data_IF_073604845969
#
_entry.id   IF_073604845969
#
_cell.length_a   1.000
_cell.length_b   1.000
_cell.length_c   1.000
_cell.angle_alpha   90.00
_cell.angle_beta   90.00
_cell.angle_gamma   90.00
#
_symmetry.space_group_name_H-M   'P 1'
#
loop_
_entity.id
_entity.type
_entity.pdbx_description
1 polymer ?
#
# COMPACT_ATOMS: atom_id res chain seq x y z
N UNK A 1 27.62 -47.77 -5.81
CA UNK A 1 28.12 -46.28 -4.80
C UNK A 1 27.48 -44.92 -6.06
N UNK A 2 26.63 -44.77 -6.37
CA UNK A 2 25.89 -43.91 -7.05
C UNK A 2 26.09 -42.50 -6.81
N UNK A 3 26.89 -41.64 -7.39
CA UNK A 3 27.07 -40.10 -6.78
C UNK A 3 25.97 -39.38 -7.04
N UNK A 4 25.47 -38.95 -6.40
CA UNK A 4 24.17 -37.72 -6.24
C UNK A 4 24.68 -36.74 -6.90
N UNK A 5 25.08 -36.02 -8.17
CA UNK A 5 24.80 -35.13 -8.46
C UNK A 5 23.92 -34.01 -7.77
N UNK A 6 24.22 -33.46 -6.69
CA UNK A 6 23.45 -32.00 -6.14
C UNK A 6 23.25 -31.54 -7.87
N UNK A 7 21.68 -31.17 -8.02
CA UNK A 7 21.29 -29.87 -8.97
C UNK A 7 21.41 -28.63 -8.26
N UNK A 8 22.69 -28.07 -8.50
CA UNK A 8 22.93 -26.60 -8.40
C UNK A 8 21.60 -26.09 -8.89
N UNK A 9 20.15 -25.79 -8.15
CA UNK A 9 19.15 -24.62 -8.74
C UNK A 9 19.88 -23.72 -8.92
N UNK A 10 19.76 -23.03 -10.10
CA UNK A 10 19.69 -21.31 -10.53
C UNK A 10 19.48 -21.02 -9.30
N UNK A 11 19.96 -19.70 -9.07
CA UNK A 11 19.50 -18.80 -7.99
C UNK A 11 18.25 -18.01 -8.57
N UNK A 12 17.21 -18.12 -7.82
CA UNK A 12 15.31 -17.42 -7.81
C UNK A 12 15.90 -16.50 -8.07
N UNK A 13 15.88 -15.50 -9.17
CA UNK A 13 15.97 -13.95 -9.91
C UNK A 13 14.97 -13.78 -9.93
N UNK A 14 14.26 -13.15 -9.56
CA UNK A 14 12.93 -11.65 -9.86
C UNK A 14 14.04 -10.63 -9.97
N UNK A 15 12.72 -9.82 -10.58
CA UNK A 15 12.73 -8.55 -11.51
C UNK A 15 12.23 -7.21 -11.05
N UNK A 16 11.15 -7.84 -9.62
CA UNK A 16 10.16 -7.03 -9.70
C UNK A 16 10.72 -5.45 -8.49
N UNK A 17 12.51 -6.07 -8.08
CA UNK A 17 12.93 -5.46 -7.22
C UNK A 17 13.95 -4.33 -7.59
N UNK A 18 14.30 -4.39 -8.85
CA UNK A 18 14.41 -3.46 -10.15
C UNK A 18 13.76 -2.46 -10.62
N UNK A 19 14.33 -1.56 -10.58
CA UNK A 19 13.36 -0.30 -11.35
C UNK A 19 13.06 -1.12 -13.17
N UNK A 20 11.79 -0.41 -13.19
CA UNK A 20 10.63 -0.79 -14.09
C UNK A 20 11.20 -0.04 -15.67
N UNK A 21 10.39 -0.54 -16.46
CA UNK A 21 11.41 -0.20 -17.80
C UNK A 21 11.23 0.97 -18.35
N UNK A 22 9.72 1.47 -17.69
CA UNK A 22 8.34 2.72 -18.06
C UNK A 22 8.81 4.08 -17.25
N UNK A 23 9.32 5.11 -18.66
CA UNK A 23 9.52 6.43 -18.03
C UNK A 23 8.31 7.31 -16.90
N UNK A 24 8.65 7.43 -15.97
CA UNK A 24 7.30 7.88 -15.06
C UNK A 24 7.32 9.56 -15.25
N UNK A 25 5.98 10.42 -15.23
CA UNK A 25 5.87 11.32 -14.46
C UNK A 25 4.99 11.27 -13.49
N UNK A 26 4.30 12.79 -13.27
CA UNK A 26 3.60 13.13 -11.74
C UNK A 26 2.78 14.21 -12.11
N UNK A 27 1.29 14.03 -11.77
CA UNK A 27 0.93 15.23 -11.72
C UNK A 27 -0.04 15.64 -10.44
N UNK A 28 -0.61 16.89 -10.23
CA UNK A 28 -1.31 17.63 -8.87
C UNK A 28 -2.43 17.91 -9.36
N UNK A 29 -4.05 17.19 -9.60
CA UNK A 29 -5.06 17.99 -9.65
C UNK A 29 -5.36 18.37 -8.62
N UNK A 30 -5.72 19.53 -8.71
CA UNK A 30 -6.37 20.74 -7.97
C UNK A 30 -7.63 20.30 -7.56
N UNK A 31 -8.30 20.85 -7.06
CA UNK A 31 -10.33 21.05 -6.71
C UNK A 31 -10.17 22.27 -8.29
N UNK A 32 -10.67 21.44 -8.89
CA UNK A 32 -11.54 22.47 -10.03
C UNK A 32 -13.01 22.08 -10.03
N UNK A 33 -14.05 23.68 -9.78
CA UNK A 33 -15.31 23.46 -9.65
C UNK A 33 -16.15 21.95 -10.09
N UNK A 34 -16.47 21.31 -8.87
CA UNK A 34 -17.62 20.30 -9.33
C UNK A 34 -17.31 18.92 -10.09
N UNK A 35 -16.20 19.02 -10.89
CA UNK A 35 -15.83 17.43 -11.42
C UNK A 35 -14.82 17.02 -10.83
N UNK A 36 -13.78 17.70 -9.80
CA UNK A 36 -12.48 16.64 -8.67
C UNK A 36 -13.19 16.43 -8.03
N UNK A 37 -12.85 15.06 -7.13
CA UNK A 37 -12.73 14.54 -6.16
C UNK A 37 -12.22 15.20 -5.03
N UNK A 38 -12.38 15.98 -3.71
CA UNK A 38 -12.39 16.08 -3.01
C UNK A 38 -11.91 14.99 -2.34
N UNK A 39 -10.42 15.13 -1.39
CA UNK A 39 -9.25 15.78 -1.88
C UNK A 39 -8.76 16.07 -2.92
N UNK A 40 -7.26 16.69 -3.52
CA UNK A 40 -6.47 17.06 -4.33
C UNK A 40 -5.75 15.88 -4.53
N UNK A 41 -5.48 15.65 -5.98
CA UNK A 41 -5.16 14.42 -6.20
C UNK A 41 -3.68 14.57 -6.34
N UNK A 42 -2.75 13.59 -5.86
CA UNK A 42 -1.54 13.20 -6.68
C UNK A 42 -1.41 12.04 -7.58
N UNK A 43 -1.15 12.31 -8.74
CA UNK A 43 -1.35 11.09 -9.47
C UNK A 43 0.15 10.84 -10.53
N UNK A 44 0.80 9.61 -10.19
CA UNK A 44 1.77 9.29 -10.82
C UNK A 44 1.50 7.99 -12.15
N UNK A 45 2.44 8.32 -13.20
CA UNK A 45 2.06 7.50 -14.34
C UNK A 45 2.81 7.21 -15.36
N UNK A 46 3.07 6.43 -16.27
CA UNK A 46 4.28 6.34 -17.31
C UNK A 46 3.75 6.96 -18.68
N UNK A 47 5.12 7.60 -19.53
CA UNK A 47 4.77 8.52 -20.08
C UNK A 47 4.42 7.29 -21.77
N UNK A 48 5.06 6.43 -21.42
CA UNK A 48 4.96 5.48 -23.10
C UNK A 48 3.35 5.26 -22.92
N UNK A 49 2.97 5.06 -24.16
CA UNK A 49 1.83 5.02 -25.08
C UNK A 49 1.70 3.54 -24.41
N UNK A 50 0.35 3.47 -23.92
CA UNK A 50 -0.41 2.26 -23.13
C UNK A 50 -1.39 2.11 -22.40
N UNK A 51 -2.51 1.26 -22.06
CA UNK A 51 -3.06 1.01 -21.10
C UNK A 51 -2.64 0.03 -19.90
N UNK A 52 -2.81 1.12 -18.41
CA UNK A 52 -2.39 0.23 -17.20
C UNK A 52 -3.17 0.22 -16.01
N UNK A 53 -2.87 -0.59 -15.56
CA UNK A 53 -3.54 -0.80 -14.54
C UNK A 53 -3.23 0.41 -12.99
N UNK A 54 -4.37 0.73 -12.11
CA UNK A 54 -4.57 1.79 -11.53
C UNK A 54 -4.32 1.62 -10.03
N UNK A 55 -3.58 1.95 -9.15
CA UNK A 55 -3.67 1.53 -7.84
C UNK A 55 -4.62 3.37 -6.75
N UNK A 56 -5.39 2.68 -6.31
CA UNK A 56 -5.91 4.05 -5.28
C UNK A 56 -5.10 3.81 -4.31
N UNK A 57 -4.65 4.82 -3.56
CA UNK A 57 -3.29 4.36 -2.74
C UNK A 57 -3.87 5.56 -1.47
N UNK A 58 -3.89 4.88 -0.54
CA UNK A 58 -4.29 5.78 0.55
C UNK A 58 -3.51 6.30 1.93
N UNK A 59 -3.16 7.22 2.08
CA UNK A 59 -1.76 7.62 2.99
C UNK A 59 -2.41 7.70 4.16
N UNK A 60 -0.89 7.55 5.17
CA UNK A 60 -1.11 7.62 6.81
C UNK A 60 -1.72 9.25 7.35
N UNK A 61 -1.95 8.70 8.70
CA UNK A 61 -2.65 10.35 9.28
C UNK A 61 -1.31 11.45 9.15
N UNK A 62 -1.78 12.58 9.02
CA UNK A 62 -1.30 13.75 8.75
C UNK A 62 0.10 13.23 7.96
N UNK A 63 0.31 12.25 6.99
CA UNK A 63 1.68 12.29 6.21
C UNK A 63 0.61 12.92 4.54
N UNK A 64 1.56 14.17 4.28
CA UNK A 64 1.00 14.49 2.87
C UNK A 64 0.93 13.06 1.75
N UNK A 65 0.10 12.86 0.65
CA UNK A 65 0.13 12.21 -0.52
C UNK A 65 1.44 11.99 -1.38
N UNK A 66 2.38 13.21 -1.20
CA UNK A 66 3.34 13.33 -2.35
C UNK A 66 4.28 12.81 -1.27
N UNK A 67 4.08 12.06 -0.19
CA UNK A 67 5.51 12.16 0.80
C UNK A 67 5.68 10.18 0.23
N UNK A 68 5.22 9.59 -0.46
CA UNK A 68 5.33 8.39 -1.11
C UNK A 68 5.73 8.49 -2.06
N UNK A 69 5.93 9.85 -3.03
CA UNK A 69 6.77 9.94 -4.34
C UNK A 69 7.82 8.62 -4.81
N UNK A 70 9.02 8.81 -4.07
CA UNK A 70 9.90 7.77 -4.56
C UNK A 70 9.08 6.15 -3.99
N UNK A 71 8.39 5.98 -3.49
CA UNK A 71 7.40 4.53 -3.80
C UNK A 71 6.76 4.15 -5.10
N UNK A 72 6.29 5.59 -5.13
CA UNK A 72 5.30 5.72 -6.44
C UNK A 72 5.90 5.74 -7.55
N UNK A 73 6.83 6.77 -7.92
CA UNK A 73 8.06 6.45 -9.12
C UNK A 73 8.45 5.20 -9.53
N UNK A 74 8.47 4.27 -8.45
CA UNK A 74 8.95 2.81 -8.52
C UNK A 74 8.03 1.93 -8.73
N UNK A 75 6.91 2.05 -8.24
CA UNK A 75 5.67 1.31 -8.98
C UNK A 75 5.27 1.44 -10.24
N UNK A 76 4.84 2.94 -10.82
CA UNK A 76 4.99 3.33 -11.78
C UNK A 76 5.96 3.13 -12.90
N UNK A 77 7.28 3.24 -12.45
CA UNK A 77 8.48 2.63 -13.66
C UNK A 77 7.78 1.55 -14.39
N UNK A 78 7.05 0.10 -13.26
CA UNK A 78 6.61 -1.41 -13.74
C UNK A 78 5.19 -1.27 -14.32
N UNK A 79 5.16 0.07 -14.92
CA UNK A 79 3.92 -0.02 -15.38
C UNK A 79 2.34 0.15 -15.00
N UNK A 80 1.95 0.76 -13.46
CA UNK A 80 1.21 1.05 -13.06
C UNK A 80 0.62 2.97 -13.11
N UNK A 81 -0.51 3.30 -12.60
CA UNK A 81 -1.03 4.74 -12.71
C UNK A 81 -1.59 4.40 -11.30
N UNK A 82 -0.69 5.29 -10.38
CA UNK A 82 -0.90 5.86 -9.13
C UNK A 82 -1.66 6.69 -8.91
N UNK A 83 -3.18 6.20 -7.81
CA UNK A 83 -4.03 7.75 -8.28
C UNK A 83 -3.90 7.97 -6.38
N UNK A 84 -3.16 8.91 -6.07
CA UNK A 84 -2.99 8.96 -4.53
C UNK A 84 -4.24 10.49 -3.90
N UNK A 85 -4.91 10.16 -3.26
CA UNK A 85 -5.70 11.65 -2.30
C UNK A 85 -4.96 11.80 -1.57
N UNK A 86 -5.48 13.46 -1.30
CA UNK A 86 -4.75 14.04 -0.34
C UNK A 86 -5.45 14.30 0.28
N UNK A 87 -5.24 15.34 1.26
CA UNK A 87 -5.77 15.81 2.74
C UNK A 87 -6.65 16.98 2.41
N UNK A 88 -7.77 16.92 2.80
CA UNK A 88 -9.09 17.72 2.85
C UNK A 88 -8.52 18.72 3.81
N UNK A 89 -8.56 20.11 3.85
CA UNK A 89 -8.33 21.46 4.76
C UNK A 89 -8.94 20.58 5.77
N UNK A 90 -10.30 20.72 5.90
CA UNK A 90 -11.15 19.81 6.76
C UNK A 90 -10.40 18.45 8.25
N UNK A 91 -10.04 17.49 6.70
CA UNK A 91 -9.19 16.45 6.70
C UNK A 91 -8.20 16.68 8.02
N UNK A 92 -7.53 17.72 7.39
CA UNK A 92 -6.33 18.06 8.00
C UNK A 92 -6.80 18.67 9.91
N UNK A 93 -7.67 19.45 9.98
CA UNK A 93 -7.78 20.23 10.98
C UNK A 93 -8.52 19.41 12.17
N UNK A 94 -9.15 18.22 11.42
CA UNK A 94 -10.08 16.80 12.42
C UNK A 94 -8.93 15.89 12.08
N UNK A 95 -8.11 15.87 11.43
CA UNK A 95 -6.91 14.99 11.60
C UNK A 95 -5.69 15.80 12.30
N UNK A 96 -6.13 16.84 13.32
CA UNK A 96 -4.96 17.07 14.82
C UNK A 96 -5.69 16.07 15.90
N UNK A 97 -6.65 15.37 15.71
CA UNK A 97 -7.35 14.71 16.41
C UNK A 97 -7.34 13.64 15.91
N UNK A 98 -7.22 12.59 16.60
CA UNK A 98 -7.33 11.12 15.94
C UNK A 98 -8.56 10.63 16.95
N UNK A 99 -9.89 11.06 15.99
CA UNK A 99 -11.18 10.80 16.51
C UNK A 99 -12.13 9.71 15.69
N UNK A 100 -11.50 9.88 14.38
CA UNK A 100 -12.38 8.66 13.26
C UNK A 100 -11.59 8.75 12.02
N UNK A 101 -11.79 8.01 11.34
CA UNK A 101 -11.40 7.64 9.88
C UNK A 101 -12.55 7.35 9.07
N UNK A 102 -14.02 7.60 9.39
CA UNK A 102 -14.85 7.61 8.50
C UNK A 102 -14.99 8.74 7.46
N UNK A 103 -14.39 9.62 7.62
CA UNK A 103 -14.48 10.87 6.55
C UNK A 103 -13.57 10.54 5.41
N UNK A 104 -12.63 9.66 6.02
CA UNK A 104 -11.05 9.19 5.18
C UNK A 104 -12.03 8.30 4.44
N UNK A 105 -12.50 7.10 5.08
CA UNK A 105 -13.24 6.07 4.27
C UNK A 105 -14.44 6.63 3.17
N UNK A 106 -15.18 7.64 3.36
CA UNK A 106 -15.88 7.92 2.77
C UNK A 106 -15.20 9.61 1.50
N UNK A 107 -13.89 9.60 1.52
CA UNK A 107 -13.20 10.55 0.98
C UNK A 107 -12.71 9.66 -0.22
N UNK A 108 -12.52 8.63 0.34
CA UNK A 108 -11.51 7.43 -0.27
C UNK A 108 -12.34 6.77 -1.34
N UNK A 109 -13.83 6.98 -0.69
CA UNK A 109 -14.74 6.01 -1.75
C UNK A 109 -15.28 7.49 -2.50
N UNK A 110 -15.56 8.05 -2.27
CA UNK A 110 -15.40 9.67 -3.53
C UNK A 110 -14.67 10.16 -4.68
N UNK A 111 -12.99 9.23 -4.32
CA UNK A 111 -12.14 9.09 -5.12
C UNK A 111 -12.23 7.92 -5.96
N UNK A 112 -12.88 6.71 -5.42
CA UNK A 112 -12.39 5.29 -6.57
C UNK A 112 -13.92 5.82 -7.55
N UNK A 113 -15.04 6.16 -7.33
CA UNK A 113 -15.76 6.72 -7.95
C UNK A 113 -15.68 7.80 -9.09
N UNK A 114 -15.08 8.72 -8.73
CA UNK A 114 -14.35 9.59 -9.36
C UNK A 114 -13.36 8.72 -10.71
N UNK A 115 -12.69 7.91 -10.09
CA UNK A 115 -11.62 7.01 -11.44
C UNK A 115 -12.66 6.04 -11.48
N UNK A 116 -13.77 5.73 -11.44
CA UNK A 116 -14.87 4.83 -12.14
C UNK A 116 -15.94 5.59 -13.33
N UNK A 117 -15.74 6.91 -12.78
CA UNK A 117 -16.82 7.64 -13.86
C UNK A 117 -16.65 7.37 -15.31
N UNK A 118 -17.82 7.28 -15.79
CA UNK A 118 -17.91 7.15 -17.48
C UNK A 118 -16.94 5.86 -17.85
N UNK A 119 -16.24 5.06 -17.08
CA UNK A 119 -15.57 4.03 -17.53
C UNK A 119 -14.02 4.65 -17.67
N UNK A 120 -13.71 5.40 -16.77
CA UNK A 120 -12.52 6.29 -16.60
C UNK A 120 -12.24 7.48 -17.34
N UNK A 121 -12.88 8.36 -17.58
CA UNK A 121 -12.75 9.00 -18.53
C UNK A 121 -12.39 10.34 -17.74
N UNK A 122 -12.81 10.35 -16.54
CA UNK A 122 -12.49 11.53 -15.63
C UNK A 122 -10.84 11.24 -15.13
N UNK A 123 -10.43 10.33 -15.17
CA UNK A 123 -9.31 9.73 -14.85
C UNK A 123 -8.06 9.99 -16.24
N UNK A 124 -8.62 9.16 -17.39
CA UNK A 124 -8.16 9.97 -18.54
C UNK A 124 -8.08 11.67 -19.26
N UNK A 125 -9.01 12.05 -18.48
CA UNK A 125 -8.79 13.63 -18.91
C UNK A 125 -7.64 14.64 -18.08
N UNK A 126 -6.82 13.89 -17.04
CA UNK A 126 -6.30 14.20 -15.89
C UNK A 126 -4.58 13.69 -16.83
N UNK A 127 -4.59 12.31 -17.49
CA UNK A 127 -3.50 12.11 -17.81
C UNK A 127 -3.50 12.08 -19.40
N UNK A 128 -1.71 11.98 -20.18
CA UNK A 128 -1.52 12.37 -21.26
C UNK A 128 -2.51 11.46 -22.36
N UNK A 129 -3.22 11.89 -23.32
CA UNK A 129 -3.75 11.21 -24.23
C UNK A 129 -3.58 9.66 -24.77
N UNK A 130 -2.09 9.68 -24.69
CA UNK A 130 -1.66 7.99 -25.36
C UNK A 130 -1.50 7.26 -24.14
N UNK A 131 -2.15 7.69 -22.83
CA UNK A 131 -1.59 6.84 -21.61
C UNK A 131 -3.02 6.95 -20.86
N UNK A 132 -3.32 5.44 -20.96
CA UNK A 132 -5.04 5.22 -20.74
C UNK A 132 -4.89 4.64 -19.57
N UNK A 133 -6.11 4.78 -18.26
CA UNK A 133 -6.65 3.91 -17.19
C UNK A 133 -7.03 2.19 -17.81
N UNK A 134 -6.64 1.75 -16.96
CA UNK A 134 -7.34 0.14 -17.29
C UNK A 134 -8.60 0.04 -15.72
N UNK A 135 -9.39 0.29 -15.87
CA UNK A 135 -11.20 0.81 -14.78
C UNK A 135 -10.70 -0.80 -14.28
N UNK A 136 -10.68 -1.92 -15.20
CA UNK A 136 -10.94 -3.24 -15.04
C UNK A 136 -9.89 -4.05 -13.78
N UNK A 137 -8.41 -3.10 -14.27
CA UNK A 137 -7.57 -3.99 -12.97
C UNK A 137 -6.94 -2.53 -11.77
N UNK A 138 -7.91 -2.75 -11.04
CA UNK A 138 -7.94 -1.81 -10.17
C UNK A 138 -7.61 -2.39 -8.81
N UNK A 139 -6.74 -1.68 -8.00
CA UNK A 139 -5.73 -2.38 -6.81
C UNK A 139 -6.16 -1.15 -5.62
N UNK A 140 -6.71 -1.53 -4.74
CA UNK A 140 -6.76 -0.78 -3.40
C UNK A 140 -5.67 -0.67 -2.69
N UNK A 141 -5.13 0.03 -2.15
CA UNK A 141 -3.88 -0.21 -1.26
C UNK A 141 -3.67 1.15 -0.05
N UNK A 142 -3.00 1.15 0.99
CA UNK A 142 -2.68 1.92 1.96
C UNK A 142 -1.74 2.04 2.55
N UNK A 143 -1.55 2.77 3.57
CA UNK A 143 -0.22 3.00 4.67
C UNK A 143 -1.10 3.42 5.82
N UNK A 144 -0.34 2.73 6.79
CA UNK A 144 -0.80 3.35 8.02
C UNK A 144 -2.32 3.09 8.49
N UNK A 145 -2.39 4.42 8.92
CA UNK A 145 -4.28 5.08 9.05
C UNK A 145 -5.21 4.81 7.47
N UNK A 146 -3.83 5.03 6.36
CA UNK A 146 -4.69 4.97 5.44
C UNK A 146 -5.31 3.14 4.58
N UNK A 147 -3.93 2.50 5.50
CA UNK A 147 -4.15 1.09 5.14
C UNK A 147 -5.49 0.51 5.78
N UNK A 148 -6.03 1.20 6.88
CA UNK A 148 -7.06 0.65 7.64
C UNK A 148 -8.28 1.02 6.95
N UNK A 149 -7.76 2.68 6.12
CA UNK A 149 -8.86 3.08 5.10
C UNK A 149 -9.43 2.20 3.98
N UNK A 150 -7.81 1.71 3.71
CA UNK A 150 -8.52 0.70 2.59
C UNK A 150 -8.96 -0.76 2.31
N UNK A 151 -8.48 -1.27 4.33
CA UNK A 151 -9.58 -2.32 4.28
C UNK A 151 -11.14 -1.98 4.70
N UNK A 152 -11.29 -0.89 5.54
CA UNK A 152 -12.55 -0.20 5.50
C UNK A 152 -13.43 -0.01 4.07
N UNK A 153 -13.19 0.59 3.32
CA UNK A 153 -13.56 0.32 2.30
C UNK A 153 -13.69 -0.60 1.92
N UNK A 154 -12.56 -1.71 1.25
CA UNK A 154 -12.98 -3.17 0.64
C UNK A 154 -13.68 -3.71 1.67
N UNK A 155 -14.17 -3.38 3.09
CA UNK A 155 -15.50 -4.47 3.83
C UNK A 155 -16.40 -3.44 3.72
N UNK A 156 -16.84 -2.46 2.94
CA UNK A 156 -17.85 -2.15 2.68
C UNK A 156 -18.62 -0.93 3.53
N UNK A 157 -17.85 -0.42 4.50
CA UNK A 157 -17.96 0.90 4.96
C UNK A 157 -18.45 2.36 4.53
N UNK A 158 -18.44 2.62 2.90
CA UNK A 158 -18.77 3.42 2.00
C UNK A 158 -18.88 2.92 0.87
N UNK A 159 -20.03 3.34 0.26
CA UNK A 159 -20.44 2.65 -1.03
C UNK A 159 -19.17 3.09 -2.54
N UNK A 160 -18.57 2.15 -3.00
CA UNK A 160 -18.37 2.62 -4.10
C UNK A 160 -18.83 1.67 -5.11
N UNK A 161 -18.38 2.70 -6.34
CA UNK A 161 -19.11 1.24 -7.54
C UNK A 161 -17.74 0.84 -8.73
N UNK A 162 -16.41 1.34 -7.67
CA UNK A 162 -15.43 0.69 -8.40
C UNK A 162 -15.08 -0.49 -7.85
N UNK A 163 -14.69 -1.50 -8.87
CA UNK A 163 -14.37 -3.25 -8.43
C UNK A 163 -12.82 -3.15 -8.52
N UNK A 164 -12.45 -3.27 -7.10
CA UNK A 164 -11.10 -3.86 -6.90
C UNK A 164 -10.81 -5.46 -6.76
N UNK A 165 -9.40 -5.86 -8.21
CA UNK A 165 -9.41 -6.84 -7.78
C UNK A 165 -7.86 -7.98 -6.90
N UNK A 166 -7.91 -6.71 -6.04
CA UNK A 166 -6.43 -6.82 -5.00
C UNK A 166 -6.40 -5.81 -3.74
N UNK A 167 -6.32 -5.96 -3.00
CA UNK A 167 -6.47 -5.03 -1.62
C UNK A 167 -4.54 -5.42 -1.22
N UNK A 168 -3.82 -4.33 -0.87
CA UNK A 168 -2.29 -4.24 -0.25
C UNK A 168 -2.46 -3.58 0.98
N UNK A 169 -2.61 -3.97 2.44
CA UNK A 169 -2.30 -3.31 2.97
C UNK A 169 -0.57 -2.68 3.53
N UNK A 170 0.02 -1.62 3.63
CA UNK A 170 1.00 -1.06 3.81
C UNK A 170 0.89 -0.68 4.82
N UNK A 171 1.52 -1.75 6.44
CA UNK A 171 1.85 -1.56 7.29
C UNK A 171 0.55 -1.10 8.23
N UNK A 172 -0.91 -1.73 7.95
CA UNK A 172 -1.55 -0.97 8.56
C UNK A 172 -1.82 -0.69 9.96
N UNK A 173 -2.77 0.34 10.56
CA UNK A 173 -2.76 0.64 11.78
C UNK A 173 -4.13 0.80 12.48
N UNK A 174 -5.01 0.48 12.85
CA UNK A 174 -6.49 0.45 13.70
C UNK A 174 -6.57 1.24 14.70
N UNK A 175 -5.64 1.68 14.99
CA UNK A 175 -5.68 2.82 16.15
C UNK A 175 -4.91 2.91 17.14
N UNK A 176 -4.12 3.82 18.33
CA UNK A 176 -3.75 4.32 18.99
C UNK A 176 -3.29 3.56 20.00
N UNK A 177 -4.38 2.50 20.14
CA UNK A 177 -4.30 1.38 21.12
C UNK A 177 -5.52 -0.07 21.01
N UNK A 178 -5.63 -1.00 21.77
CA UNK A 178 -6.78 -1.82 21.30
C UNK A 178 -8.30 -1.36 21.77
N UNK A 179 -7.81 -0.57 23.08
CA UNK A 179 -9.25 -0.07 23.85
C UNK A 179 -9.40 1.44 23.31
N UNK A 180 -8.40 1.92 22.41
CA UNK A 180 -8.99 3.53 21.60
C UNK A 180 -9.15 3.22 20.58
N UNK A 181 -9.61 2.05 19.77
CA UNK A 181 -9.74 2.10 18.49
C UNK A 181 -10.57 2.81 17.51
N UNK A 182 -10.20 3.61 16.58
CA UNK A 182 -10.80 4.86 15.51
C UNK A 182 -12.08 4.10 14.83
N UNK A 183 -13.00 4.99 14.62
CA UNK A 183 -14.09 4.13 13.75
C UNK A 183 -13.40 3.92 12.07
N UNK A 184 -13.92 3.46 11.72
CA UNK A 184 -14.43 2.25 11.82
C UNK A 184 -13.92 1.32 12.31
N UNK A 185 -14.56 0.35 13.18
CA UNK A 185 -13.60 -0.35 14.35
C UNK A 185 -13.89 -2.27 13.41
N UNK A 186 -12.68 -2.06 12.59
CA UNK A 186 -12.75 -3.22 11.23
C UNK A 186 -12.03 -4.57 12.15
N UNK A 187 -11.13 -4.41 12.76
CA UNK A 187 -10.33 -5.67 13.78
C UNK A 187 -11.34 -6.20 14.46
N UNK A 188 -11.65 -7.48 14.62
CA UNK A 188 -12.84 -8.55 15.20
C UNK A 188 -12.12 -9.48 16.37
N UNK A 189 -10.79 -9.44 15.86
CA UNK A 189 -9.70 -10.64 16.40
C UNK A 189 -10.18 -11.84 16.58
N UNK A 190 -11.03 -12.27 15.13
CA UNK A 190 -11.20 -13.21 14.88
C UNK A 190 -10.65 -14.12 13.67
N UNK A 191 -9.49 -14.60 13.90
CA UNK A 191 -8.56 -15.81 12.98
C UNK A 191 -9.99 -15.58 11.08
N UNK A 192 -9.44 -15.13 9.95
CA UNK A 192 -10.29 -15.47 9.24
C UNK A 192 -11.76 -14.75 8.68
N UNK A 193 -11.68 -13.73 9.65
CA UNK A 193 -13.05 -13.25 9.81
C UNK A 193 -13.34 -12.23 8.30
N UNK A 194 -12.46 -11.51 7.87
CA UNK A 194 -13.23 -10.34 7.04
C UNK A 194 -13.42 -10.98 5.66
N UNK A 195 -14.52 -10.37 5.38
CA UNK A 195 -15.46 -11.16 4.21
C UNK A 195 -15.23 -10.28 3.17
N UNK A 196 -13.95 -10.70 2.17
CA UNK A 196 -13.13 -10.04 1.45
C UNK A 196 -13.46 -10.49 0.07
N UNK A 197 -14.00 -10.03 -1.17
CA UNK A 197 -13.74 -10.79 -2.54
C UNK A 197 -12.69 -10.22 -3.00
N UNK A 198 -11.48 -10.25 -2.62
CA UNK A 198 -10.32 -10.46 -3.02
C UNK A 198 -9.10 -10.57 -2.26
N UNK A 199 -7.95 -11.13 -3.19
CA UNK A 199 -6.53 -11.44 -3.04
C UNK A 199 -6.49 -10.18 -2.13
N UNK A 200 -5.53 -10.77 -0.43
CA UNK A 200 -4.57 -9.61 0.27
C UNK A 200 -3.38 -9.51 0.21
N UNK A 201 -2.29 -8.75 0.27
CA UNK A 201 -0.88 -8.61 0.54
C UNK A 201 -1.05 -7.56 1.82
N UNK A 202 -0.40 -8.10 2.68
CA UNK A 202 0.41 -7.15 4.07
C UNK A 202 1.48 -6.86 4.09
N UNK A 203 2.32 -6.01 4.13
CA UNK A 203 3.77 -5.60 4.11
C UNK A 203 3.70 -4.59 5.43
N UNK A 204 4.27 -5.73 6.35
CA UNK A 204 4.52 -5.12 7.89
C UNK A 204 5.58 -4.68 7.73
N UNK A 205 6.15 -3.74 9.08
CA UNK A 205 8.00 -3.69 9.30
C UNK A 205 7.49 -4.18 10.92
N UNK A 206 8.82 -4.21 10.85
CA UNK A 206 9.37 -5.09 12.13
C UNK A 206 9.57 -4.35 13.29
N UNK A 207 10.16 -2.63 13.44
CA UNK A 207 10.01 -2.09 14.62
C UNK A 207 8.61 -1.23 14.40
N UNK A 208 7.61 -1.38 13.73
CA UNK A 208 6.25 -0.16 13.97
C UNK A 208 5.95 -0.75 15.26
N UNK A 209 6.03 -1.41 16.20
CA UNK A 209 5.32 -1.68 17.41
C UNK A 209 6.60 -1.32 18.56
N UNK A 210 7.62 -0.63 18.36
CA UNK A 210 8.48 -0.58 19.06
C UNK A 210 8.44 1.09 19.42
N UNK A 211 8.67 1.37 20.86
CA UNK A 211 8.52 2.66 21.07
C UNK A 211 10.11 3.30 20.88
N UNK A 212 10.01 4.47 20.34
CA UNK A 212 11.25 5.62 19.89
C UNK A 212 12.00 5.62 20.98
N UNK A 213 11.44 6.17 22.09
CA UNK A 213 11.98 6.04 23.29
C UNK A 213 10.61 6.01 24.49
N UNK A 214 11.38 5.94 25.83
CA UNK A 214 10.16 5.38 26.97
C UNK A 214 8.74 6.18 27.15
N UNK A 215 9.23 7.41 26.80
CA UNK A 215 7.92 8.51 26.97
C UNK A 215 6.76 8.50 25.39
N UNK A 216 7.14 8.35 24.24
CA UNK A 216 6.35 7.99 23.07
C UNK A 216 5.58 6.89 23.11
N UNK A 217 4.24 6.74 22.75
CA UNK A 217 3.65 5.03 22.50
C UNK A 217 4.57 4.96 21.02
N UNK A 218 4.05 3.65 20.60
CA UNK A 218 4.47 2.86 19.43
C UNK A 218 3.62 3.77 18.47
N UNK A 219 3.73 3.84 17.12
CA UNK A 219 2.60 4.38 15.70
C UNK A 219 1.77 2.75 15.44
N UNK A 220 2.44 1.67 15.47
CA UNK A 220 1.63 1.17 14.89
C UNK A 220 1.91 -0.47 16.42
N UNK A 221 0.98 0.10 17.37
CA UNK A 221 1.05 -0.51 18.51
C UNK A 221 0.39 -2.45 18.21
N UNK A 222 1.11 -2.87 19.15
CA UNK A 222 1.00 -4.35 19.04
C UNK A 222 -1.15 -4.45 19.35
N UNK A 223 -1.70 -5.13 18.68
CA UNK A 223 -3.08 -5.42 18.55
C UNK A 223 -3.91 -4.72 17.79
N UNK A 224 -2.83 -3.81 16.62
CA UNK A 224 -3.57 -2.51 16.42
C UNK A 224 -2.94 -2.84 14.88
N UNK A 225 -1.85 -3.30 14.84
CA UNK A 225 -0.76 -3.43 13.56
C UNK A 225 -1.04 -5.04 12.85
N UNK A 226 -0.45 -4.53 11.47
CA UNK A 226 -0.53 -5.32 10.09
C UNK A 226 -0.37 -6.90 11.09
N UNK A 227 -0.18 -7.69 11.92
CA UNK A 227 -0.25 -9.18 11.93
C UNK A 227 -1.88 -9.19 12.32
N UNK A 228 -2.41 -8.91 12.73
CA UNK A 228 -3.98 -8.66 13.66
C UNK A 228 -4.70 -8.41 11.90
N UNK A 229 -4.79 -7.64 11.13
CA UNK A 229 -5.01 -7.63 9.89
C UNK A 229 -4.78 -8.78 8.95
N UNK A 230 -3.44 -9.52 9.03
CA UNK A 230 -3.34 -10.27 8.24
C UNK A 230 -4.00 -11.75 8.65
N UNK A 231 -4.08 -11.93 10.56
CA UNK A 231 -5.33 -13.02 10.92
C UNK A 231 -6.44 -13.31 10.93
N UNK A 232 -6.65 -11.80 10.21
CA UNK A 232 -8.35 -11.83 9.96
C UNK A 232 -8.91 -12.00 8.80
N UNK A 233 -7.41 -11.94 7.84
CA UNK A 233 -7.64 -11.89 6.16
C UNK A 233 -8.04 -13.40 5.42
N UNK A 234 -8.99 -13.40 5.02
CA UNK A 234 -9.12 -15.06 4.49
C UNK A 234 -8.16 -15.29 3.50
N UNK A 235 -7.71 -16.15 2.73
CA UNK A 235 -7.37 -16.89 1.49
C UNK A 235 -7.49 -16.41 0.51
N UNK A 236 -7.28 -16.15 -0.84
CA UNK A 236 -5.66 -15.78 -0.83
C UNK A 236 -4.99 -15.03 -0.30
N UNK A 237 -4.12 -15.10 0.44
CA UNK A 237 -3.42 -13.82 1.28
C UNK A 237 -1.92 -13.83 1.39
N UNK A 238 -1.21 -13.10 1.28
CA UNK A 238 -0.03 -13.00 1.55
C UNK A 238 0.43 -11.64 2.83
N UNK A 239 1.64 -12.25 3.45
CA UNK A 239 2.27 -11.65 4.46
C UNK A 239 3.64 -11.51 4.14
N UNK A 240 4.10 -10.71 4.20
CA UNK A 240 5.64 -10.27 4.51
C UNK A 240 5.94 -9.34 5.59
N UNK A 241 7.21 -8.92 6.34
CA UNK A 241 7.83 -8.39 6.99
C UNK A 241 9.09 -7.63 6.90
N UNK A 242 9.34 -6.18 6.86
CA UNK A 242 10.51 -5.81 6.36
C UNK A 242 11.00 -6.05 7.95
N UNK A 243 12.14 -6.76 8.62
CA UNK A 243 11.93 -7.09 10.07
C UNK A 243 12.59 -5.94 10.56
N UNK A 244 13.78 -5.72 9.94
CA UNK A 244 14.80 -4.34 10.64
C UNK A 244 14.10 -3.04 10.25
N UNK A 245 13.26 -2.57 9.74
CA UNK A 245 12.21 -1.38 9.29
C UNK A 245 11.72 -1.27 10.05
N UNK A 246 11.32 0.21 10.28
CA UNK A 246 9.90 0.94 10.93
C UNK A 246 9.23 1.23 9.94
N UNK A 247 8.43 2.12 10.89
CA UNK A 247 6.77 2.34 10.35
C UNK A 247 6.97 3.48 9.44
N UNK A 248 7.55 4.27 9.36
CA UNK A 248 7.88 5.54 8.59
C UNK A 248 8.86 5.02 7.26
N UNK A 249 9.85 4.05 7.15
CA UNK A 249 11.06 3.58 6.70
C UNK A 249 11.24 3.75 5.17
N UNK A 250 9.82 3.80 4.93
CA UNK A 250 9.04 3.78 3.25
C UNK A 250 8.66 4.82 2.54
N UNK A 251 8.61 5.79 3.44
CA UNK A 251 7.86 6.95 3.25
C UNK A 251 9.17 8.33 2.91
N UNK A 252 9.03 9.00 1.78
CA UNK A 252 10.50 9.90 1.02
C UNK A 252 10.85 11.30 2.21
N UNK A 253 10.09 11.47 2.92
CA UNK A 253 10.05 13.24 3.09
C UNK A 253 10.87 12.87 4.62
N UNK A 254 12.10 13.37 4.86
CA UNK A 254 12.92 13.95 5.32
C UNK A 254 12.32 15.21 6.53
N UNK A 255 11.35 16.13 6.04
CA UNK A 255 10.41 17.17 6.43
C UNK A 255 9.93 16.56 7.64
N UNK A 256 8.99 15.11 7.12
CA UNK A 256 8.15 14.75 8.42
C UNK A 256 9.00 14.22 9.20
N UNK A 257 10.20 13.32 9.37
CA UNK A 257 10.95 13.14 10.30
C UNK A 257 11.31 14.22 10.89
N UNK A 258 11.61 15.45 10.06
CA UNK A 258 12.29 16.60 11.03
C UNK A 258 11.28 17.19 11.88
N UNK A 259 10.25 17.52 12.04
CA UNK A 259 8.83 18.17 12.48
C UNK A 259 8.19 17.86 12.93
N UNK A 260 8.97 15.85 13.74
CA UNK A 260 8.88 15.69 14.92
C UNK A 260 7.34 14.85 15.10
N UNK A 261 6.71 14.94 14.35
CA UNK A 261 5.11 14.49 14.27
C UNK A 261 4.71 13.36 14.46
N UNK A 262 5.81 12.31 14.28
CA UNK A 262 6.18 11.22 14.24
C UNK A 262 6.80 10.61 14.71
N UNK A 263 7.95 10.56 16.23
CA UNK A 263 8.50 9.92 16.79
C UNK A 263 8.62 8.46 16.76
N UNK A 264 9.05 7.77 15.62
CA UNK A 264 9.04 6.09 15.54
C UNK A 264 10.44 5.47 15.29
N UNK A 265 10.36 4.50 16.18
CA UNK A 265 11.51 3.46 15.45
C UNK A 265 12.18 3.56 14.35
N UNK A 266 13.15 4.10 13.78
CA UNK A 266 13.80 3.76 12.78
C UNK A 266 14.90 2.24 12.22
N UNK A 267 14.67 1.91 11.53
CA UNK A 267 15.66 0.89 11.07
C UNK A 267 17.14 1.59 10.86
N UNK A 268 18.30 0.82 10.73
CA UNK A 268 19.64 1.15 10.18
C UNK A 268 20.11 0.95 9.07
N UNK A 269 18.82 -0.10 7.89
CA UNK A 269 19.21 -0.11 6.53
C UNK A 269 18.41 1.04 5.92
N UNK A 270 18.88 0.55 4.89
CA UNK A 270 18.49 1.58 2.91
C UNK A 270 17.58 1.72 3.55
N UNK A 271 16.62 2.82 3.38
CA UNK A 271 15.26 3.62 2.95
C UNK A 271 15.17 3.09 1.82
N UNK A 272 16.06 3.29 0.66
CA UNK A 272 15.96 2.85 -1.09
C UNK A 272 15.53 1.42 -1.40
N UNK A 273 16.22 0.83 -0.25
CA UNK A 273 16.04 -0.77 0.23
C UNK A 273 14.85 -1.14 0.54
N UNK A 274 14.07 -0.12 1.33
CA UNK A 274 12.93 -0.75 1.83
C UNK A 274 11.66 -0.63 0.89
N UNK A 275 12.16 0.47 0.69
CA UNK A 275 10.87 1.43 -1.00
C UNK A 275 10.80 0.60 -1.68
N UNK A 276 12.22 -0.26 -2.15
CA UNK A 276 12.74 -1.33 -3.57
C UNK A 276 11.93 -2.09 -3.18
N UNK A 277 11.99 -2.60 -1.99
CA UNK A 277 11.56 -4.02 -0.82
C UNK A 277 9.62 -3.59 -1.09
N UNK A 278 9.08 -2.95 -0.82
CA UNK A 278 7.52 -2.55 -0.93
C UNK A 278 7.09 -2.66 -1.81
N UNK A 279 8.00 -2.16 -3.06
CA UNK A 279 7.28 -1.69 -4.30
C UNK A 279 7.42 -2.89 -5.13
N UNK A 280 8.68 -3.54 -4.70
CA UNK A 280 8.64 -4.81 -5.71
C UNK A 280 7.55 -5.94 -5.03
N UNK A 281 7.46 -5.78 -3.53
CA UNK A 281 5.68 -6.71 -3.56
C UNK A 281 4.78 -6.43 -4.08
N UNK A 282 4.38 -5.43 -4.53
CA UNK A 282 3.10 -4.56 -4.78
C UNK A 282 3.02 -5.45 -6.18
N UNK A 283 4.35 -5.17 -6.90
CA UNK A 283 4.27 -5.72 -8.25
C UNK A 283 4.22 -6.94 -8.48
N UNK A 284 5.08 -7.79 -7.79
CA UNK A 284 4.93 -9.34 -7.45
C UNK A 284 3.34 -9.73 -7.52
N UNK A 285 2.83 -9.08 -6.53
CA UNK A 285 1.42 -9.59 -6.08
C UNK A 285 -0.01 -9.42 -7.02
N UNK A 286 0.35 -7.74 -7.67
CA UNK A 286 -0.17 -7.39 -8.21
C UNK A 286 -0.24 -8.09 -10.00
N UNK A 287 0.82 -8.53 -10.45
CA UNK A 287 1.34 -9.38 -11.48
C UNK A 287 0.77 -10.88 -11.29
N UNK A 288 0.60 -10.88 -10.16
CA UNK A 288 0.15 -12.87 -10.25
C UNK A 288 -1.04 -12.17 -10.10
N UNK A 289 -2.29 -11.65 -9.27
CA UNK A 289 -3.27 -11.76 -9.08
C UNK A 289 -4.23 -11.04 -10.06
N UNK A 290 -3.31 -9.96 -11.00
CA UNK A 290 -4.39 -8.93 -12.13
C UNK A 290 -4.43 -9.96 -13.58
N UNK A 291 -3.26 -10.55 -13.46
CA UNK A 291 -2.55 -10.91 -14.95
C UNK A 291 -1.51 -12.46 -15.12
N UNK A 292 -2.08 -13.01 -13.40
CA UNK A 292 -1.76 -14.93 -13.89
C UNK A 292 -0.27 -15.00 -13.91
N UNK A 293 0.70 -13.59 -13.11
CA UNK A 293 1.57 -14.35 -13.39
C UNK A 293 2.26 -13.78 -12.54
N UNK A 294 2.55 -15.05 -11.67
CA UNK A 294 2.97 -15.02 -9.99
C UNK A 294 4.29 -15.55 -10.20
N UNK A 295 5.60 -15.81 -10.85
CA UNK A 295 6.71 -15.69 -11.01
C UNK A 295 7.59 -15.16 -10.10
N UNK A 296 7.69 -14.14 -10.06
CA UNK A 296 7.72 -13.15 -9.05
C UNK A 296 7.37 -12.91 -7.55
N UNK A 297 6.59 -13.41 -7.10
CA UNK A 297 5.59 -13.46 -5.92
C UNK A 297 6.28 -15.12 -5.57
N UNK A 298 6.48 -15.94 -6.29
CA UNK A 298 6.61 -17.29 -5.50
C UNK A 298 7.99 -17.27 -5.37
N UNK A 299 9.00 -16.76 -6.69
CA UNK A 299 10.44 -16.33 -5.96
C UNK A 299 10.93 -16.43 -4.48
N UNK A 300 9.91 -14.77 -4.35
CA UNK A 300 9.66 -14.23 -3.21
C UNK A 300 9.65 -15.36 -1.78
N UNK A 301 8.39 -16.12 -2.38
CA UNK A 301 8.04 -16.50 -0.78
C UNK A 301 9.10 -17.76 -0.96
N UNK A 302 9.77 -18.23 -1.71
CA UNK A 302 10.67 -19.74 -1.65
C UNK A 302 12.07 -19.03 -1.24
N UNK A 303 12.22 -17.56 -1.33
CA UNK A 303 13.81 -17.82 -0.88
C UNK A 303 13.80 -15.76 -0.97
N UNK A 304 13.08 -15.85 0.07
CA UNK A 304 12.69 -14.45 0.07
C UNK A 304 14.38 -13.32 0.61
N UNK A 305 14.89 -14.06 1.05
CA UNK A 305 15.93 -13.18 1.69
C UNK A 305 17.17 -13.49 0.90
N UNK A 306 16.98 -14.32 -0.14
CA UNK A 306 18.21 -14.26 -1.56
C UNK A 306 17.55 -13.44 -2.59
N UNK A 307 16.39 -12.52 -2.74
CA UNK A 307 15.81 -11.94 -3.79
C UNK A 307 15.41 -10.81 -3.62
N UNK A 308 14.83 -10.62 -1.67
CA UNK A 308 14.28 -9.35 -1.64
C UNK A 308 15.38 -8.01 -1.26
N UNK A 309 15.50 -6.59 -1.14
CA UNK A 309 16.99 -5.95 -1.12
C UNK A 309 16.78 -5.56 0.51
N UNK A 310 15.71 -6.44 1.24
CA UNK A 310 15.75 -6.30 2.80
C UNK A 310 15.37 -7.54 3.25
N UNK A 311 15.91 -7.51 4.23
CA UNK A 311 15.55 -8.91 5.13
C UNK A 311 13.82 -8.81 5.65
N UNK A 312 13.29 -9.86 4.92
CA UNK A 312 11.56 -10.21 4.74
C UNK A 312 11.65 -11.87 6.18
N UNK A 313 10.66 -11.20 6.95
CA UNK A 313 10.72 -12.57 7.68
C UNK A 313 9.40 -11.91 8.82
N UNK A 314 8.70 -12.83 9.43
CA UNK A 314 7.69 -13.83 8.26
C UNK A 314 7.50 -13.37 6.93
N UNK A 315 7.56 -14.30 5.86
CA UNK A 315 7.24 -14.26 4.62
C UNK A 315 5.91 -15.61 4.64
N UNK A 316 4.72 -15.37 4.74
CA UNK A 316 3.31 -16.14 4.42
C UNK A 316 2.55 -15.74 3.31
N UNK A 317 2.43 -17.11 2.66
CA UNK A 317 1.43 -17.31 1.52
C UNK A 317 0.16 -18.12 2.17
N UNK A 318 -1.13 -17.70 2.15
CA UNK A 318 -2.09 -18.73 2.20
C UNK A 318 -2.76 -18.70 1.49
N UNK A 319 -3.22 -20.31 0.44
CA UNK A 319 -3.45 -20.28 -0.79
C UNK A 319 -4.93 -20.82 -0.75
N UNK A 320 -5.77 -20.65 -1.56
CA UNK A 320 -7.34 -20.70 -1.49
C UNK A 320 -7.57 -22.31 -1.59
#
# INVERSE_FOLDING_TARGET
>A
MELYTESLIAPASTTCFENGSYTVKSTRVRKSSGSTPNPPLYIVYPTERGTYPVILFLHGFSIPNTSYSDLFEFIASHGYIIVAPGQTLFGFVTGLCICSAVSDVEDAAETANWIHKDDGQNLQLVLPHDVSPDTDNVALAGHSKGGKVAFALALGHAHTHLKFKALIGLDPVEGSNTSNRIEPKILNYIPQDFNLAMPVALIGTGLGDDSCCGCVPPVAPWGCNHPFFFDECKPPSCYFVARDFGHLDMVDDWLVRLAGMFICKTGKGSKDDMRRACGGIFVAFLKAYMFHNADDLTAIIDSPNSVAPVKLDPVLWLQS
#
